data_IF_301007374999
#
_entry.id   IF_301007374999
#
_cell.length_a   1.000
_cell.length_b   1.000
_cell.length_c   1.000
_cell.angle_alpha   90.00
_cell.angle_beta   90.00
_cell.angle_gamma   90.00
#
_symmetry.space_group_name_H-M   'P 1'
#
loop_
_entity.id
_entity.type
_entity.pdbx_description
1 polymer ?
#
# COMPACT_ATOMS: atom_id res chain seq x y z
N UNK A 1 -31.07 -14.68 -26.32
CA UNK A 1 -29.79 -15.03 -26.22
C UNK A 1 -28.90 -14.28 -24.70
N UNK A 2 -29.16 -14.68 -23.72
CA UNK A 2 -28.33 -14.31 -22.49
C UNK A 2 -26.96 -13.88 -23.44
N UNK A 3 -26.03 -13.32 -23.70
CA UNK A 3 -24.70 -13.21 -23.67
C UNK A 3 -24.12 -13.91 -22.01
N UNK A 4 -23.68 -14.77 -21.69
CA UNK A 4 -23.22 -15.40 -20.75
C UNK A 4 -22.04 -14.08 -20.11
N UNK A 5 -22.26 -13.30 -19.14
CA UNK A 5 -20.94 -12.22 -19.06
C UNK A 5 -19.63 -13.23 -18.53
N UNK A 6 -18.80 -13.56 -19.30
CA UNK A 6 -17.79 -14.25 -19.15
C UNK A 6 -17.16 -13.65 -17.43
N UNK A 7 -17.13 -14.51 -16.87
CA UNK A 7 -16.01 -14.32 -15.27
C UNK A 7 -15.17 -13.89 -15.49
N UNK A 8 -14.75 -12.26 -14.70
CA UNK A 8 -13.92 -11.66 -15.15
C UNK A 8 -12.53 -12.18 -14.42
N UNK A 9 -12.59 -12.96 -13.55
CA UNK A 9 -11.91 -13.56 -12.64
C UNK A 9 -11.17 -14.65 -13.11
N UNK A 10 -12.05 -15.42 -13.80
CA UNK A 10 -11.63 -16.41 -14.88
C UNK A 10 -10.87 -16.01 -15.82
N UNK A 11 -11.31 -15.27 -16.30
CA UNK A 11 -10.85 -14.18 -17.72
C UNK A 11 -9.40 -13.82 -17.05
N UNK A 12 -8.87 -13.53 -16.24
CA UNK A 12 -8.08 -12.70 -15.45
C UNK A 12 -6.77 -13.77 -15.43
N UNK A 13 -7.46 -14.71 -15.24
CA UNK A 13 -7.07 -16.10 -14.63
C UNK A 13 -6.01 -16.70 -15.53
N UNK A 14 -6.88 -16.82 -16.74
CA UNK A 14 -6.58 -17.67 -17.67
C UNK A 14 -5.40 -16.75 -18.55
N UNK A 15 -5.45 -15.19 -18.51
CA UNK A 15 -4.68 -14.52 -18.92
C UNK A 15 -3.31 -14.70 -18.31
N UNK A 16 -3.37 -14.53 -17.40
CA UNK A 16 -1.82 -15.14 -16.07
C UNK A 16 -1.19 -16.38 -16.41
N UNK A 17 -2.32 -17.57 -16.43
CA UNK A 17 -1.51 -18.59 -17.09
C UNK A 17 -1.27 -18.77 -17.88
N UNK A 18 -1.45 -18.39 -19.29
CA UNK A 18 -1.08 -18.58 -20.54
C UNK A 18 0.44 -17.57 -20.71
N UNK A 19 0.52 -16.43 -20.03
CA UNK A 19 1.57 -15.67 -19.66
C UNK A 19 2.63 -16.15 -18.69
N UNK A 20 2.40 -17.40 -18.22
CA UNK A 20 3.25 -18.17 -16.53
C UNK A 20 5.10 -17.81 -16.75
N UNK A 21 5.79 -17.71 -16.53
CA UNK A 21 7.06 -17.81 -16.67
C UNK A 21 7.65 -18.74 -14.91
N UNK A 22 7.81 -19.75 -15.31
CA UNK A 22 7.88 -21.16 -14.32
C UNK A 22 9.26 -20.64 -13.61
N UNK A 23 10.37 -19.85 -14.74
CA UNK A 23 11.79 -19.94 -13.70
C UNK A 23 11.57 -18.34 -13.08
N UNK A 24 11.14 -17.65 -13.67
CA UNK A 24 10.55 -16.18 -12.59
C UNK A 24 9.78 -16.48 -11.76
N UNK A 25 9.26 -17.02 -12.12
CA UNK A 25 7.95 -17.67 -10.43
C UNK A 25 8.87 -17.92 -9.44
N UNK A 26 9.64 -18.62 -9.31
CA UNK A 26 10.77 -19.30 -8.43
C UNK A 26 11.56 -18.31 -8.17
N UNK A 27 12.17 -16.97 -9.15
CA UNK A 27 12.82 -16.07 -8.35
C UNK A 27 12.03 -14.77 -7.64
N UNK A 28 10.84 -14.64 -8.22
CA UNK A 28 9.91 -14.20 -7.60
C UNK A 28 9.72 -14.34 -5.73
N UNK A 29 8.91 -15.65 -5.81
CA UNK A 29 8.86 -16.27 -4.60
C UNK A 29 9.99 -16.22 -3.93
N UNK A 30 11.05 -16.82 -4.01
CA UNK A 30 12.58 -16.71 -3.25
C UNK A 30 12.59 -15.21 -2.68
N UNK A 31 12.07 -13.89 -3.48
CA UNK A 31 12.65 -12.78 -3.13
C UNK A 31 11.72 -12.11 -2.24
N UNK A 32 10.83 -12.86 -2.00
CA UNK A 32 9.53 -12.77 -1.03
C UNK A 32 9.77 -13.89 -0.24
N UNK A 33 11.00 -14.00 0.34
CA UNK A 33 11.18 -15.27 1.54
C UNK A 33 10.08 -16.59 1.19
N UNK A 34 9.87 -17.17 0.09
CA UNK A 34 8.54 -18.05 -0.08
C UNK A 34 7.61 -17.96 0.28
N UNK A 35 6.94 -16.77 0.70
CA UNK A 35 5.80 -16.58 1.57
C UNK A 35 4.54 -16.70 0.38
N UNK A 36 4.51 -16.36 -0.60
CA UNK A 36 3.43 -16.58 -1.51
C UNK A 36 4.17 -17.15 -2.83
N UNK A 37 2.79 -17.96 -4.17
CA UNK A 37 2.82 -18.58 -5.28
C UNK A 37 3.10 -17.09 -6.21
N UNK A 38 3.87 -17.52 -7.17
CA UNK A 38 3.82 -15.91 -8.14
C UNK A 38 3.53 -17.47 -9.78
N UNK A 39 2.95 -16.45 -10.32
CA UNK A 39 3.02 -16.67 -11.79
C UNK A 39 4.15 -16.59 -12.64
N UNK A 40 5.22 -15.85 -11.91
CA UNK A 40 6.30 -14.97 -12.63
C UNK A 40 6.42 -13.86 -13.55
N UNK A 41 5.51 -13.18 -13.43
CA UNK A 41 4.98 -12.21 -14.62
C UNK A 41 5.11 -10.42 -13.87
N UNK A 42 6.64 -10.14 -14.26
CA UNK A 42 7.17 -8.80 -13.77
C UNK A 42 6.15 -7.55 -14.27
N UNK A 43 6.84 -6.36 -13.60
CA UNK A 43 5.34 -5.48 -13.30
C UNK A 43 4.89 -4.92 -14.48
N UNK A 44 5.37 -4.94 -15.85
CA UNK A 44 5.46 -4.38 -17.21
C UNK A 44 4.38 -4.96 -17.99
N UNK A 45 5.02 -6.59 -18.09
CA UNK A 45 4.30 -7.57 -18.59
C UNK A 45 2.72 -7.83 -17.63
N UNK A 46 2.53 -7.73 -16.50
CA UNK A 46 1.57 -8.24 -15.75
C UNK A 46 0.51 -6.70 -15.85
N UNK A 47 1.20 -5.90 -15.62
CA UNK A 47 -0.19 -4.76 -15.99
C UNK A 47 -0.36 -4.65 -17.34
N UNK A 48 0.22 -5.10 -18.35
CA UNK A 48 -0.28 -4.84 -19.63
C UNK A 48 -1.13 -5.54 -20.21
N UNK A 49 -1.78 -7.46 -19.74
CA UNK A 49 -2.32 -8.11 -19.39
C UNK A 49 -3.75 -7.42 -19.46
N UNK A 50 -3.58 -6.41 -17.97
CA UNK A 50 -5.10 -6.01 -17.71
C UNK A 50 -5.43 -4.18 -17.89
N UNK A 51 -4.52 -4.11 -19.21
CA UNK A 51 -4.47 -2.41 -19.49
C UNK A 51 -5.82 -2.08 -19.67
N UNK A 52 -6.59 -2.67 -20.79
CA UNK A 52 -7.55 -2.18 -21.18
C UNK A 52 -8.56 -2.84 -20.61
N UNK A 53 -8.87 -3.92 -19.70
CA UNK A 53 -9.43 -3.89 -18.28
C UNK A 53 -9.58 -2.81 -17.62
N UNK A 54 -8.55 -2.56 -16.86
CA UNK A 54 -8.77 -1.48 -15.93
C UNK A 54 -9.65 -0.31 -16.30
N UNK A 55 -9.16 -0.25 -17.80
CA UNK A 55 -9.52 1.43 -18.61
C UNK A 55 -11.41 1.13 -18.94
N UNK A 56 -11.54 0.11 -19.24
CA UNK A 56 -13.45 -0.55 -19.19
C UNK A 56 -13.54 -0.56 -17.64
N UNK A 57 -13.20 -0.77 -16.90
CA UNK A 57 -13.57 -1.04 -15.11
C UNK A 57 -13.62 0.97 -14.67
N UNK A 58 -13.28 1.34 -15.37
CA UNK A 58 -12.34 2.65 -14.38
C UNK A 58 -14.15 3.79 -15.33
N UNK A 59 -14.18 3.11 -16.38
CA UNK A 59 -15.35 4.07 -17.40
C UNK A 59 -16.52 3.83 -16.60
N UNK A 60 -17.10 2.55 -16.05
CA UNK A 60 -17.98 2.51 -15.29
C UNK A 60 -18.48 3.12 -13.84
N UNK A 61 -17.40 3.98 -13.35
CA UNK A 61 -17.12 4.15 -12.01
C UNK A 61 -17.72 4.04 -10.65
N UNK A 62 -17.54 2.74 -10.75
CA UNK A 62 -18.43 1.79 -10.08
C UNK A 62 -17.04 0.58 -9.63
N UNK A 63 -16.72 0.26 -8.12
CA UNK A 63 -15.76 -0.47 -7.82
C UNK A 63 -16.48 -1.78 -7.07
N UNK A 64 -16.00 -3.01 -8.39
CA UNK A 64 -16.18 -4.70 -8.14
C UNK A 64 -15.93 -4.88 -7.29
N UNK A 65 -16.13 -4.84 -6.04
CA UNK A 65 -15.60 -5.04 -4.79
C UNK A 65 -15.87 -7.36 -4.50
N UNK A 66 -16.66 -7.71 -5.26
CA UNK A 66 -17.00 -9.17 -5.57
C UNK A 66 -15.59 -9.50 -6.26
N UNK A 67 -15.65 -8.99 -7.67
CA UNK A 67 -13.78 -9.17 -8.32
C UNK A 67 -13.02 -9.43 -6.99
N UNK A 68 -12.75 -8.27 -6.46
CA UNK A 68 -11.37 -7.68 -5.77
C UNK A 68 -10.78 -8.56 -4.69
N UNK A 69 -12.08 -9.09 -3.87
CA UNK A 69 -12.08 -9.95 -3.02
C UNK A 69 -12.18 -11.38 -3.73
N UNK A 70 -12.33 -11.54 -4.73
CA UNK A 70 -11.67 -13.18 -5.49
C UNK A 70 -10.48 -13.33 -5.63
N UNK A 71 -9.83 -12.07 -6.72
CA UNK A 71 -8.75 -11.90 -6.85
C UNK A 71 -7.56 -11.64 -5.19
N UNK A 72 -8.31 -11.12 -4.28
CA UNK A 72 -7.09 -10.84 -3.06
C UNK A 72 -6.93 -12.22 -2.57
N UNK A 73 -8.51 -13.30 -2.81
CA UNK A 73 -8.21 -14.35 -2.07
C UNK A 73 -7.06 -15.75 -2.89
N UNK A 74 -6.81 -15.13 -3.63
CA UNK A 74 -5.80 -16.18 -4.98
C UNK A 74 -4.86 -16.28 -4.07
N UNK A 75 -3.92 -17.40 -4.36
CA UNK A 75 -2.78 -17.78 -3.74
C UNK A 75 -1.51 -16.86 -4.71
N UNK A 76 -2.10 -16.82 -6.12
CA UNK A 76 -0.88 -16.01 -6.40
C UNK A 76 -0.71 -14.23 -6.45
N UNK A 77 0.46 -14.16 -6.07
CA UNK A 77 0.49 -12.84 -5.42
C UNK A 77 0.56 -11.32 -6.46
N UNK A 78 0.63 -11.85 -7.84
CA UNK A 78 0.29 -10.97 -8.93
C UNK A 78 -1.56 -10.76 -8.95
N UNK A 79 -2.46 -11.40 -7.92
CA UNK A 79 -3.67 -11.17 -8.01
C UNK A 79 -3.89 -10.17 -7.06
N UNK A 80 -2.88 -10.08 -5.83
CA UNK A 80 -2.96 -8.73 -5.37
C UNK A 80 -2.18 -7.81 -5.40
N UNK A 81 -1.17 -7.73 -6.52
CA UNK A 81 -0.89 -6.68 -7.02
C UNK A 81 -1.94 -6.25 -8.26
N UNK A 82 -2.81 -6.89 -8.64
CA UNK A 82 -3.79 -6.24 -9.89
C UNK A 82 -5.01 -6.03 -8.68
N UNK A 83 -5.28 -6.27 -7.61
CA UNK A 83 -6.15 -5.42 -6.61
C UNK A 83 -5.34 -4.26 -6.13
N UNK A 84 -4.20 -3.72 -6.38
CA UNK A 84 -3.75 -2.28 -5.71
C UNK A 84 -4.06 -1.90 -7.13
N UNK A 85 -3.15 -2.60 -8.00
CA UNK A 85 -3.36 -1.48 -9.62
C UNK A 85 -5.42 -0.80 -10.01
N UNK A 86 -6.06 -2.05 -9.64
CA UNK A 86 -7.28 -1.42 -9.59
C UNK A 86 -7.37 -0.60 -8.74
N UNK A 87 -7.63 -0.78 -7.79
CA UNK A 87 -7.48 0.30 -6.58
C UNK A 87 -7.17 1.88 -6.71
N UNK A 88 -5.86 2.10 -7.11
CA UNK A 88 -4.93 2.94 -7.93
C UNK A 88 -5.67 3.67 -9.16
N UNK A 89 -6.30 2.59 -10.08
CA UNK A 89 -7.07 3.36 -10.96
C UNK A 89 -8.51 3.81 -10.73
N UNK A 90 -8.86 3.31 -9.92
CA UNK A 90 -10.02 3.75 -9.49
C UNK A 90 -10.36 5.02 -8.56
N UNK A 91 -8.88 5.47 -7.83
CA UNK A 91 -9.04 6.56 -6.61
C UNK A 91 -9.74 7.31 -6.65
N UNK A 92 -10.00 7.83 -7.34
CA UNK A 92 -10.85 9.20 -7.54
C UNK A 92 -12.44 8.56 -6.89
N UNK A 93 -13.03 7.29 -7.04
CA UNK A 93 -14.20 7.20 -6.97
C UNK A 93 -14.31 6.42 -5.36
N UNK A 94 -13.30 6.13 -4.71
CA UNK A 94 -12.83 5.70 -3.50
C UNK A 94 -13.53 6.48 -2.23
N UNK A 95 -14.01 6.37 -1.65
CA UNK A 95 -14.62 7.05 -0.55
C UNK A 95 -14.47 6.41 1.06
N UNK A 96 -14.33 7.12 1.91
CA UNK A 96 -13.93 6.65 3.23
C UNK A 96 -15.36 5.30 4.08
N UNK A 97 -16.24 5.13 3.39
CA UNK A 97 -17.35 3.76 3.58
C UNK A 97 -16.32 2.85 2.60
N UNK A 98 -15.95 2.86 1.88
CA UNK A 98 -14.43 1.67 1.12
C UNK A 98 -13.29 1.16 1.79
N UNK A 99 -13.21 1.72 3.22
CA UNK A 99 -12.30 1.75 3.79
C UNK A 99 -12.32 0.66 4.45
N UNK A 100 -13.47 -0.45 4.99
CA UNK A 100 -13.64 -1.48 5.82
C UNK A 100 -13.18 -2.59 4.61
N UNK A 101 -13.52 -2.65 3.42
CA UNK A 101 -12.77 -3.32 1.98
C UNK A 101 -11.32 -2.92 2.02
N UNK A 102 -10.90 -2.29 1.82
CA UNK A 102 -9.23 -1.96 2.25
C UNK A 102 -8.96 -2.41 3.35
N UNK A 103 -9.38 -2.16 4.69
CA UNK A 103 -8.42 -2.62 5.71
C UNK A 103 -8.42 -4.63 5.61
N UNK A 104 -9.47 -5.36 5.07
CA UNK A 104 -9.44 -6.79 5.09
C UNK A 104 -8.42 -6.85 4.18
N UNK A 105 -8.36 -6.65 3.44
CA UNK A 105 -6.60 -6.74 2.28
C UNK A 105 -5.49 -6.32 2.83
N UNK A 106 -5.52 -5.23 3.92
CA UNK A 106 -4.49 -4.82 4.59
C UNK A 106 -3.82 -6.31 5.55
N UNK A 107 -5.28 -6.58 6.62
CA UNK A 107 -5.23 -7.60 7.28
C UNK A 107 -5.11 -8.85 6.88
N UNK A 108 -5.08 -9.27 5.55
CA UNK A 108 -4.97 -10.63 4.45
C UNK A 108 -3.86 -10.62 4.02
N UNK A 109 -2.97 -11.98 3.51
CA UNK A 109 -1.25 -11.92 2.77
C UNK A 109 -0.57 -10.88 3.26
N UNK A 110 -0.47 -10.38 4.18
CA UNK A 110 0.54 -9.14 4.73
C UNK A 110 2.01 -9.70 4.41
N UNK A 111 2.39 -8.56 3.68
CA UNK A 111 3.96 -8.50 3.32
C UNK A 111 4.18 -7.06 2.99
N UNK A 112 5.03 -6.26 3.19
CA UNK A 112 5.28 -5.28 2.65
C UNK A 112 5.21 -4.40 1.46
N UNK A 113 4.93 -5.32 0.32
CA UNK A 113 4.93 -5.00 -1.05
C UNK A 113 3.76 -4.66 -1.48
N UNK A 114 2.55 -5.31 -0.76
CA UNK A 114 0.78 -5.05 -0.82
C UNK A 114 0.81 -3.51 0.16
N UNK A 115 1.80 -3.99 1.38
CA UNK A 115 1.27 -2.82 2.44
C UNK A 115 1.75 -1.32 1.81
N UNK A 116 2.57 -1.64 1.27
CA UNK A 116 3.47 -0.15 0.82
C UNK A 116 2.67 0.51 -0.28
N UNK A 117 1.61 -0.22 -1.05
CA UNK A 117 0.69 0.57 -1.95
C UNK A 117 -0.64 0.37 -1.08
N UNK A 118 -1.15 0.37 -0.44
CA UNK A 118 -2.53 0.14 0.47
C UNK A 118 -2.20 1.95 0.97
N UNK A 119 -1.15 2.13 1.70
CA UNK A 119 -0.37 3.08 2.17
C UNK A 119 -1.66 4.08 1.57
N UNK A 120 -1.26 4.95 0.41
CA UNK A 120 -1.59 5.74 -0.51
C UNK A 120 -2.48 5.69 -1.22
N UNK A 121 -3.72 4.44 -1.08
CA UNK A 121 -4.35 4.63 -1.57
C UNK A 121 -5.35 4.72 -0.41
N UNK A 122 -5.65 4.33 0.82
CA UNK A 122 -6.33 4.80 1.84
C UNK A 122 -5.89 6.63 1.99
N UNK A 123 -4.64 6.44 2.27
CA UNK A 123 -3.92 8.10 2.77
C UNK A 123 -4.59 8.60 1.87
N UNK A 124 -4.84 8.62 0.24
CA UNK A 124 -4.97 9.88 -0.50
C UNK A 124 -6.53 9.90 -0.36
N UNK A 125 -7.80 9.15 0.43
CA UNK A 125 -9.03 9.25 0.69
C UNK A 125 -9.48 10.80 1.29
N UNK A 126 -8.21 10.67 2.54
CA UNK A 126 -7.99 12.10 3.11
C UNK A 126 -8.45 13.53 1.96
N UNK A 127 -7.82 13.18 0.73
CA UNK A 127 -8.07 14.27 -0.17
C UNK A 127 -9.41 14.94 -0.36
N UNK A 128 -10.86 14.39 0.54
CA UNK A 128 -11.87 14.21 -0.42
C UNK A 128 -12.72 14.07 1.38
N UNK A 129 -12.23 13.28 1.96
CA UNK A 129 -12.32 12.83 3.54
C UNK A 129 -12.12 12.88 4.68
N UNK A 130 -11.78 13.73 5.76
CA UNK A 130 -10.86 14.12 6.58
C UNK A 130 -10.95 13.11 7.60
N UNK A 131 -11.88 12.07 7.76
CA UNK A 131 -12.47 11.05 8.73
C UNK A 131 -10.83 10.21 8.83
N UNK A 132 -10.20 10.05 7.44
CA UNK A 132 -9.01 9.50 7.40
C UNK A 132 -8.23 10.38 8.17
N UNK A 133 -8.27 11.24 8.66
CA UNK A 133 -6.53 11.45 9.60
C UNK A 133 -7.23 11.19 10.91
N UNK A 134 -7.97 10.90 11.11
CA UNK A 134 -8.69 10.12 12.54
C UNK A 134 -8.82 9.04 13.02
N UNK A 135 -8.74 8.24 11.83
CA UNK A 135 -8.82 6.64 11.40
C UNK A 135 -6.98 6.23 11.64
N UNK A 136 -6.22 7.37 10.34
CA UNK A 136 -4.72 7.00 10.60
C UNK A 136 -4.38 7.43 12.12
N UNK A 137 -4.52 8.45 13.01
CA UNK A 137 -4.40 8.60 14.64
C UNK A 137 -4.55 7.33 14.99
N UNK A 138 -5.95 6.69 14.88
CA UNK A 138 -6.60 5.41 15.63
C UNK A 138 -5.47 4.40 15.23
N UNK A 139 -5.46 4.11 13.92
CA UNK A 139 -4.18 2.85 13.06
C UNK A 139 -2.89 2.99 13.92
N UNK A 140 -2.98 4.26 14.07
CA UNK A 140 -1.05 4.08 14.38
C UNK A 140 -0.99 3.70 15.96
N UNK A 141 -1.84 2.78 16.43
CA UNK A 141 -1.50 2.46 17.98
C UNK A 141 -2.26 1.00 17.65
N UNK A 142 -2.65 0.56 16.72
CA UNK A 142 -3.19 -1.17 16.47
C UNK A 142 -2.44 -1.70 16.83
N UNK A 143 -2.85 -2.85 17.32
CA UNK A 143 -1.94 -4.14 17.81
C UNK A 143 -0.92 -4.79 16.59
N UNK A 144 -1.85 -4.56 15.23
CA UNK A 144 -1.18 -5.10 13.83
C UNK A 144 -0.21 -3.75 13.51
N UNK A 145 1.49 -4.31 13.35
CA UNK A 145 2.33 -3.89 13.28
C UNK A 145 2.18 -3.18 11.71
N UNK A 146 2.09 -4.04 10.76
CA UNK A 146 1.13 -3.89 9.23
C UNK A 146 0.05 -2.88 9.04
N UNK A 147 -0.70 -2.93 10.17
CA UNK A 147 -1.76 -1.22 9.90
C UNK A 147 -1.02 -0.22 11.12
N UNK A 148 -0.45 -0.21 11.25
CA UNK A 148 0.57 0.55 12.14
C UNK A 148 1.18 1.42 11.30
N UNK A 149 2.15 0.77 10.55
CA UNK A 149 2.59 1.14 9.03
C UNK A 149 1.97 1.72 8.10
N UNK A 150 1.01 1.21 7.61
CA UNK A 150 0.07 2.20 6.81
C UNK A 150 -0.14 3.46 7.56
N UNK A 151 -0.70 3.65 8.83
CA UNK A 151 -0.61 5.04 9.83
C UNK A 151 0.60 6.23 9.14
N UNK A 152 1.78 5.21 9.65
CA UNK A 152 2.88 6.17 9.05
C UNK A 152 3.25 6.70 8.07
N UNK A 153 2.78 5.56 7.08
CA UNK A 153 3.31 5.87 5.38
C UNK A 153 2.42 6.53 4.40
N UNK A 154 1.07 6.53 5.22
CA UNK A 154 -0.26 6.85 4.43
C UNK A 154 -0.16 8.55 3.44
N UNK A 155 0.98 9.25 4.36
CA UNK A 155 1.19 10.78 3.64
C UNK A 155 2.66 10.39 2.16
N UNK A 156 3.19 9.47 2.30
CA UNK A 156 4.18 9.34 1.17
C UNK A 156 3.65 9.79 0.06
N UNK A 157 4.56 10.97 -0.16
CA UNK A 157 4.68 12.06 -1.66
C UNK A 157 3.40 12.93 -1.32
N UNK A 158 3.35 13.44 -0.58
CA UNK A 158 1.99 14.01 -0.69
C UNK A 158 3.09 15.68 -0.68
N UNK A 159 4.62 15.96 -0.27
CA UNK A 159 5.10 16.96 -0.24
C UNK A 159 4.67 18.35 0.89
N UNK A 160 4.21 19.76 -0.10
CA UNK A 160 3.59 20.90 0.51
C UNK A 160 2.39 20.21 1.37
N UNK A 161 1.49 19.34 0.88
CA UNK A 161 0.26 18.86 1.35
C UNK A 161 0.59 17.72 2.91
N UNK A 162 1.60 17.70 3.01
CA UNK A 162 1.58 16.81 4.39
C UNK A 162 1.01 18.06 5.94
N UNK A 163 0.13 16.77 6.24
CA UNK A 163 -0.23 17.53 7.72
C UNK A 163 0.80 16.82 8.62
N UNK A 164 2.23 17.86 8.99
CA UNK A 164 2.71 17.46 9.51
C UNK A 164 2.56 17.31 11.50
N UNK A 165 1.95 18.04 11.92
CA UNK A 165 1.24 17.36 13.21
C UNK A 165 0.54 16.15 13.23
N UNK A 166 -0.30 15.67 12.57
CA UNK A 166 -0.47 14.20 12.31
C UNK A 166 0.35 13.47 12.23
N UNK A 167 1.36 14.00 11.72
CA UNK A 167 2.55 12.81 10.78
C UNK A 167 3.57 12.69 12.03
N UNK A 168 3.88 14.00 13.05
CA UNK A 168 4.52 13.64 14.37
C UNK A 168 3.61 12.87 15.36
N UNK A 169 2.65 13.22 15.19
CA UNK A 169 1.36 11.91 16.57
C UNK A 169 1.95 10.60 16.19
N UNK A 170 1.58 10.35 15.01
CA UNK A 170 1.42 9.10 14.31
C UNK A 170 2.85 8.60 14.93
N UNK A 171 4.08 9.07 14.07
CA UNK A 171 5.70 8.89 14.51
C UNK A 171 5.96 8.33 16.24
N UNK A 172 5.21 9.65 16.79
CA UNK A 172 5.65 9.50 18.27
C UNK A 172 4.88 8.68 18.85
N UNK A 173 4.19 7.89 18.76
CA UNK A 173 2.86 6.34 18.91
C UNK A 173 3.68 5.23 18.91
N UNK A 174 4.78 5.79 17.35
CA UNK A 174 5.60 4.33 17.29
C UNK A 174 6.53 4.27 17.90
N UNK A 175 7.54 5.16 18.47
CA UNK A 175 8.73 5.08 19.23
C UNK A 175 8.76 4.01 19.93
N UNK A 176 10.01 3.64 20.25
CA UNK A 176 10.34 2.54 21.17
C UNK A 176 9.53 0.99 20.49
N UNK A 177 9.32 1.38 19.01
CA UNK A 177 9.11 -0.18 19.02
C UNK A 177 10.19 -0.73 18.37
N UNK A 178 10.17 -2.30 18.36
CA UNK A 178 11.27 -3.00 18.28
C UNK A 178 11.58 -3.57 16.81
N UNK A 179 10.38 -3.47 16.09
CA UNK A 179 9.98 -3.60 14.66
C UNK A 179 10.52 -3.39 13.47
N UNK A 180 11.44 -4.01 12.95
CA UNK A 180 12.37 -3.52 11.54
C UNK A 180 11.29 -2.74 10.99
N UNK A 181 10.19 -3.52 9.96
CA UNK A 181 9.29 -2.65 9.55
C UNK A 181 8.72 -0.74 9.83
N UNK A 182 8.24 -0.95 11.32
CA UNK A 182 7.96 0.03 11.86
C UNK A 182 9.20 1.01 11.74
N UNK A 183 10.13 0.76 12.16
CA UNK A 183 11.13 1.60 12.59
C UNK A 183 11.51 2.34 11.13
N UNK A 184 11.61 1.46 10.25
CA UNK A 184 12.02 1.34 8.49
C UNK A 184 10.59 2.47 8.13
N UNK A 185 9.72 1.94 8.79
CA UNK A 185 8.40 3.23 7.92
C UNK A 185 8.39 4.54 8.55
N UNK A 186 9.21 4.93 10.16
CA UNK A 186 9.36 5.99 10.56
C UNK A 186 10.77 6.55 9.78
N UNK A 187 11.77 6.23 9.55
CA UNK A 187 12.80 6.59 8.47
C UNK A 187 12.38 7.38 7.09
N UNK A 188 11.54 6.10 6.61
CA UNK A 188 11.04 6.82 5.16
C UNK A 188 10.37 7.92 4.63
N UNK A 189 9.30 8.02 5.89
CA UNK A 189 8.13 8.77 5.84
C UNK A 189 8.96 10.62 6.53
N UNK A 190 9.92 10.17 6.86
CA UNK A 190 10.67 11.63 7.38
C UNK A 190 11.40 11.62 6.01
N UNK A 191 12.20 10.74 6.16
CA UNK A 191 13.42 10.96 4.57
C UNK A 191 12.24 11.39 3.18
N UNK A 192 10.83 11.17 3.14
CA UNK A 192 10.40 11.56 1.82
C UNK A 192 10.20 13.17 2.58
N UNK A 193 9.75 13.53 3.28
CA UNK A 193 9.25 15.03 3.72
C UNK A 193 10.29 15.35 3.27
N UNK A 194 11.62 15.11 4.18
CA UNK A 194 12.66 16.17 4.29
C UNK A 194 13.38 16.42 2.97
N UNK A 195 12.61 16.14 1.70
CA UNK A 195 13.09 16.93 0.31
C UNK A 195 12.06 17.54 0.13
N UNK A 196 10.78 17.97 0.81
CA UNK A 196 10.06 19.05 0.85
C UNK A 196 10.47 20.07 1.86
N UNK A 197 10.66 19.84 3.39
CA UNK A 197 11.09 20.57 4.53
C UNK A 197 11.95 19.91 5.22
N UNK A 198 13.30 20.43 4.80
CA UNK A 198 14.12 19.31 5.67
C UNK A 198 14.30 20.29 7.06
N UNK A 199 14.22 21.33 7.10
CA UNK A 199 14.55 22.18 8.71
C UNK A 199 13.67 21.74 9.43
N UNK A 200 12.25 21.28 9.29
CA UNK A 200 11.23 20.51 9.96
C UNK A 200 12.12 19.09 10.58
N UNK A 201 12.06 18.07 9.27
CA UNK A 201 12.86 17.29 9.63
C UNK A 201 14.17 17.24 10.68
N UNK A 202 14.80 18.02 10.65
CA UNK A 202 15.92 18.15 11.16
C UNK A 202 15.67 18.37 12.58
N UNK A 203 14.96 19.71 12.62
CA UNK A 203 14.59 19.60 14.20
C UNK A 203 13.92 18.05 14.85
N UNK A 204 13.35 17.97 14.17
CA UNK A 204 11.78 16.73 14.34
C UNK A 204 12.98 15.78 14.82
N UNK A 205 14.47 15.58 14.37
CA UNK A 205 14.83 14.21 14.57
C UNK A 205 16.18 14.73 15.72
N UNK A 206 16.49 16.09 15.49
CA UNK A 206 17.65 16.23 17.19
C UNK A 206 16.46 16.80 18.36
N UNK A 207 15.41 16.52 18.08
CA UNK A 207 14.61 16.82 19.49
C UNK A 207 13.87 15.72 19.58
N UNK A 208 14.11 14.30 18.88
CA UNK A 208 13.42 12.91 19.34
C UNK A 208 14.74 12.03 19.18
N UNK A 209 15.30 12.14 18.73
CA UNK A 209 17.10 11.21 18.78
C UNK A 209 17.26 9.93 19.32
N UNK A 210 16.64 10.67 20.89
CA UNK A 210 16.82 9.83 22.58
C UNK A 210 15.81 8.92 22.23
N UNK A 211 14.39 8.89 21.92
CA UNK A 211 13.81 7.93 21.66
C UNK A 211 13.60 6.92 20.45
N UNK A 212 14.02 7.70 19.18
CA UNK A 212 14.21 7.15 17.80
C UNK A 212 15.18 5.89 17.64
N UNK A 213 14.79 5.24 17.19
CA UNK A 213 15.49 3.62 16.43
C UNK A 213 16.43 4.09 15.64
N UNK A 214 18.08 4.04 15.58
CA UNK A 214 18.97 4.33 14.70
C UNK A 214 18.97 3.74 13.55
N UNK A 215 17.92 2.85 13.12
CA UNK A 215 17.99 2.80 11.45
C UNK A 215 16.96 3.60 11.12
N UNK A 216 15.88 4.30 11.84
CA UNK A 216 15.22 5.39 11.92
C UNK A 216 15.89 6.88 11.45
N UNK A 217 16.31 6.66 12.45
CA UNK A 217 17.66 8.39 12.29
C UNK A 217 18.49 8.09 11.10
N UNK A 218 18.77 6.65 10.77
CA UNK A 218 19.58 6.84 9.22
C UNK A 218 18.88 6.96 7.98
N UNK A 219 17.63 6.56 8.21
CA UNK A 219 16.77 6.62 6.92
C UNK A 219 16.71 7.98 6.80
N UNK A 220 15.45 9.09 8.18
CA UNK A 220 15.84 9.89 7.89
C UNK A 220 16.65 10.87 6.83
N UNK A 221 17.62 10.74 7.85
CA UNK A 221 19.05 11.60 7.73
C UNK A 221 19.29 11.27 5.99
N UNK A 222 19.13 10.94 5.00
CA UNK A 222 19.66 10.20 3.52
C UNK A 222 20.06 11.77 3.24
N UNK A 223 18.94 12.83 3.14
CA UNK A 223 19.00 14.15 2.50
C UNK A 223 19.07 15.40 3.34
N UNK A 224 19.28 15.34 4.52
CA UNK A 224 19.50 16.32 5.45
C UNK A 224 21.18 17.09 5.40
#
# INVERSE_FOLDING_TARGET
MKVMEMDKYLELKEKFEENRDDENAVKMAAYMRNLFSFYGLPTPKRKAIYKDFLKSEKCKKIIDWDLLDRCYADEHREFHYFVMDYLVAMQKFLKFDDVPHIEKYIKTNQWWDTIDGLDRIVGNIAFTDERINDLMLEWSTDEDFWVRRIAIDHQLCRKERTNTELLEKILLNNFGSSEFFINKAIGWSLRDYSKTNPDWVRNFVETHKDKMDKLSIREASKYL
#
